data_IF_974056440665
#
_entry.id   IF_974056440665
#
_cell.length_a   1.000
_cell.length_b   1.000
_cell.length_c   1.000
_cell.angle_alpha   90.00
_cell.angle_beta   90.00
_cell.angle_gamma   90.00
#
_symmetry.space_group_name_H-M   'P 1'
#
loop_
_entity.id
_entity.type
_entity.pdbx_description
1 polymer ?
#
# COMPACT_ATOMS: atom_id res chain seq x y z
N UNK A 1 12.85 -22.48 -8.43
CA UNK A 1 12.91 -21.36 -9.57
C UNK A 1 13.19 -19.97 -8.81
N UNK A 2 14.04 -19.67 -8.70
CA UNK A 2 14.52 -18.52 -8.42
C UNK A 2 13.18 -16.70 -8.59
N UNK A 3 13.08 -16.61 -7.86
CA UNK A 3 11.79 -15.30 -7.72
C UNK A 3 12.96 -13.79 -8.14
N UNK A 4 12.89 -14.00 -9.43
CA UNK A 4 13.88 -12.60 -9.76
C UNK A 4 13.21 -11.58 -9.48
N UNK A 5 12.02 -10.83 -9.45
CA UNK A 5 11.40 -10.01 -8.88
C UNK A 5 11.25 -9.88 -7.12
N UNK A 6 11.12 -11.03 -6.56
CA UNK A 6 11.52 -10.96 -4.71
C UNK A 6 12.54 -10.37 -4.42
N UNK A 7 13.90 -10.96 -4.89
CA UNK A 7 15.33 -10.99 -5.12
C UNK A 7 15.38 -9.25 -5.29
N UNK A 8 14.96 -8.59 -6.78
CA UNK A 8 15.05 -7.17 -7.05
C UNK A 8 14.32 -6.30 -5.97
N UNK A 9 13.26 -6.90 -5.25
CA UNK A 9 12.69 -6.18 -4.14
C UNK A 9 13.00 -6.21 -2.92
N UNK A 10 13.56 -7.40 -2.42
CA UNK A 10 14.80 -7.40 -1.03
C UNK A 10 16.41 -6.40 -1.09
N UNK A 11 16.74 -6.46 -2.74
CA UNK A 11 18.35 -5.97 -2.65
C UNK A 11 18.23 -4.54 -3.05
N UNK A 12 16.57 -3.48 -2.94
CA UNK A 12 16.43 -2.36 -3.08
C UNK A 12 15.87 -1.69 -2.11
N UNK A 13 15.02 -2.45 -0.97
CA UNK A 13 14.23 -2.32 0.13
C UNK A 13 14.88 -2.98 1.55
N UNK A 14 15.64 -4.20 1.24
CA UNK A 14 15.99 -4.64 2.32
C UNK A 14 16.71 -4.12 3.06
N UNK A 15 17.02 -4.68 4.23
CA UNK A 15 17.69 -4.53 5.27
C UNK A 15 18.12 -2.41 5.66
N UNK A 16 17.02 -1.83 5.57
CA UNK A 16 16.98 -0.33 5.74
C UNK A 16 15.67 0.04 6.27
N UNK A 17 15.44 0.27 6.94
CA UNK A 17 13.88 1.11 7.35
C UNK A 17 14.28 2.57 6.94
N UNK A 18 12.90 2.28 6.42
CA UNK A 18 11.78 3.20 5.37
C UNK A 18 10.69 3.37 6.03
N UNK A 19 10.41 4.83 5.34
CA UNK A 19 8.99 5.72 6.21
C UNK A 19 8.62 5.45 4.90
N UNK A 20 6.96 5.09 4.42
CA UNK A 20 6.10 4.74 3.73
C UNK A 20 5.15 5.97 4.16
N UNK A 21 4.53 6.26 2.88
CA UNK A 21 2.93 6.62 2.97
C UNK A 21 2.27 5.51 2.37
N UNK A 22 1.03 5.62 3.21
CA UNK A 22 -0.19 4.81 2.45
C UNK A 22 -1.70 5.44 2.45
N UNK A 23 -2.77 4.88 2.13
CA UNK A 23 -4.01 6.12 1.48
C UNK A 23 -4.78 4.83 1.56
N UNK A 24 -6.03 4.92 2.64
CA UNK A 24 -6.94 4.21 2.35
C UNK A 24 -8.11 5.02 1.42
N UNK A 25 -8.09 4.61 0.55
CA UNK A 25 -9.42 5.13 -0.41
C UNK A 25 -10.35 4.35 -0.60
N UNK A 26 -11.54 4.67 0.34
CA UNK A 26 -13.03 3.87 -0.07
C UNK A 26 -14.21 4.64 -0.98
N UNK A 27 -14.94 3.81 -1.86
CA UNK A 27 -15.63 3.66 -2.42
C UNK A 27 -16.86 2.66 -2.41
N UNK A 28 -18.37 2.88 -2.26
CA UNK A 28 -19.17 1.67 -2.62
C UNK A 28 -18.64 1.39 -1.68
N UNK A 29 -18.12 0.95 0.05
CA UNK A 29 -18.01 0.13 1.04
C UNK A 29 -16.89 -0.75 0.40
N UNK A 30 -16.07 -0.31 -0.58
CA UNK A 30 -15.19 -0.96 -1.16
C UNK A 30 -13.91 -0.51 -0.68
N UNK A 31 -12.59 -0.96 -0.74
CA UNK A 31 -10.96 -0.19 -0.51
C UNK A 31 -10.23 -0.25 -1.53
N UNK A 32 -9.61 0.70 -2.43
CA UNK A 32 -9.00 0.37 -3.33
C UNK A 32 -7.46 -0.26 -3.05
N UNK A 33 -7.40 -1.76 -3.68
CA UNK A 33 -6.35 -2.05 -3.21
C UNK A 33 -4.98 -2.27 -4.79
N UNK A 34 -3.87 -2.56 -4.44
CA UNK A 34 -2.81 -3.26 -5.68
C UNK A 34 -2.49 -4.51 -5.23
N UNK A 35 -2.12 -5.04 -6.36
CA UNK A 35 -1.26 -6.29 -6.26
C UNK A 35 -0.81 -6.22 -6.83
N UNK A 36 0.75 -6.47 -5.81
CA UNK A 36 2.37 -6.72 -5.74
C UNK A 36 2.90 -8.02 -6.36
N UNK A 37 3.74 -8.13 -6.91
CA UNK A 37 4.26 -8.91 -7.23
C UNK A 37 5.85 -8.76 -6.14
N UNK A 38 6.58 -9.92 -6.26
CA UNK A 38 8.02 -9.72 -4.80
C UNK A 38 8.47 -9.25 -3.57
N UNK A 39 7.49 -8.74 -2.81
CA UNK A 39 6.94 -8.84 -2.07
C UNK A 39 7.20 -9.91 -0.82
N UNK A 40 6.57 -10.54 -0.96
CA UNK A 40 6.65 -12.33 -0.68
C UNK A 40 6.89 -13.18 -2.13
N UNK A 41 7.67 -13.86 -1.40
CA UNK A 41 8.19 -14.78 -2.71
C UNK A 41 7.26 -15.72 -2.85
N UNK A 42 7.40 -15.84 -4.48
CA UNK A 42 6.38 -16.67 -5.51
C UNK A 42 4.82 -16.71 -5.01
N UNK A 43 4.03 -15.50 -4.21
CA UNK A 43 2.96 -14.81 -4.03
C UNK A 43 2.80 -13.27 -4.53
N UNK A 44 1.42 -13.01 -4.55
CA UNK A 44 1.02 -11.64 -4.65
C UNK A 44 0.88 -11.37 -3.19
N UNK A 45 1.20 -9.87 -3.15
CA UNK A 45 1.16 -8.99 -2.06
C UNK A 45 -0.19 -7.71 -2.64
N UNK A 46 -1.11 -8.02 -1.80
CA UNK A 46 -2.44 -7.23 -1.57
C UNK A 46 -2.12 -6.10 -0.52
N UNK A 47 -2.43 -4.65 -1.02
CA UNK A 47 -1.81 -3.07 0.12
C UNK A 47 -2.58 -2.65 -0.57
N UNK A 48 -3.11 -1.48 0.07
CA UNK A 48 -3.51 0.40 0.13
C UNK A 48 -2.43 1.21 -0.96
N UNK A 49 -2.71 1.52 -1.63
CA UNK A 49 -1.84 2.67 -2.43
C UNK A 49 -0.79 3.35 -1.51
N UNK A 50 0.45 3.26 -2.24
CA UNK A 50 1.01 3.70 -1.43
C UNK A 50 3.22 3.84 -1.42
N UNK A 51 4.14 4.13 -0.79
CA UNK A 51 5.35 3.80 -1.27
C UNK A 51 6.39 4.82 -0.14
N UNK A 52 7.82 4.55 -0.42
CA UNK A 52 8.16 5.12 0.05
C UNK A 52 8.28 7.01 -0.01
N UNK A 53 8.68 7.53 1.44
CA UNK A 53 9.12 9.07 1.09
C UNK A 53 10.22 9.16 0.73
N UNK A 54 10.01 10.27 -0.23
CA UNK A 54 11.33 10.77 -0.82
C UNK A 54 12.18 11.66 -0.39
N UNK A 55 13.47 11.77 0.19
CA UNK A 55 14.12 13.23 1.10
C UNK A 55 14.05 14.32 0.64
N UNK A 56 13.39 14.90 1.57
CA UNK A 56 12.93 16.54 1.25
C UNK A 56 11.27 16.47 0.89
N UNK A 57 10.78 15.48 0.64
CA UNK A 57 9.05 15.57 0.54
C UNK A 57 8.53 15.15 2.16
N UNK A 58 7.04 16.11 1.78
CA UNK A 58 6.71 16.07 3.20
C UNK A 58 5.39 14.60 2.58
N UNK A 59 4.91 14.45 3.55
CA UNK A 59 3.93 13.03 3.39
C UNK A 59 2.62 13.40 2.53
N UNK A 60 2.26 14.66 2.82
CA UNK A 60 0.77 14.73 2.31
C UNK A 60 1.29 14.88 0.37
N UNK A 61 2.49 15.02 -0.47
CA UNK A 61 3.01 15.43 -1.13
C UNK A 61 2.95 13.92 -1.55
N UNK A 62 3.92 13.36 -0.35
CA UNK A 62 4.48 11.33 -1.18
C UNK A 62 3.24 11.15 -1.56
N UNK A 63 2.27 11.15 -0.57
CA UNK A 63 0.90 10.12 -0.94
C UNK A 63 0.13 10.37 -2.41
N UNK A 64 -0.06 11.77 -2.70
CA UNK A 64 -0.69 12.15 -3.86
C UNK A 64 0.67 11.70 -4.98
N UNK A 65 1.78 11.76 -4.97
CA UNK A 65 2.78 11.07 -5.69
C UNK A 65 2.25 10.13 -6.22
N UNK A 66 2.64 9.25 -4.93
CA UNK A 66 2.21 7.30 -5.10
C UNK A 66 1.02 7.33 -5.96
N UNK A 67 -0.20 8.10 -5.35
CA UNK A 67 -1.35 7.58 -6.19
C UNK A 67 -1.39 7.98 -7.47
N UNK A 68 -1.02 9.56 -7.77
CA UNK A 68 -1.11 9.42 -9.32
C UNK A 68 0.24 8.00 -10.21
N UNK A 69 1.38 7.94 -9.58
CA UNK A 69 2.20 7.08 -10.20
C UNK A 69 0.98 5.72 -9.89
N UNK A 70 0.57 4.96 -9.34
CA UNK A 70 0.48 3.79 -9.34
C UNK A 70 -1.02 3.56 -9.43
N UNK A 71 -2.19 4.43 -9.43
CA UNK A 71 -3.61 4.84 -10.19
C UNK A 71 -3.89 5.14 -11.30
N UNK A 72 -3.22 6.41 -11.36
CA UNK A 72 -3.34 7.54 -12.26
C UNK A 72 -4.64 8.45 -11.53
N UNK A 73 -4.43 8.69 -10.21
CA UNK A 73 -5.82 9.54 -9.73
C UNK A 73 -4.95 10.62 -9.34
N UNK A 74 -5.98 11.90 -8.86
CA UNK A 74 -5.33 12.57 -8.23
C UNK A 74 -6.09 12.59 -6.98
N UNK A 75 -5.99 12.98 -5.56
CA UNK A 75 -6.61 12.56 -4.84
C UNK A 75 -6.59 13.91 -3.74
N UNK A 76 -7.63 13.89 -2.75
CA UNK A 76 -7.22 14.50 -1.27
C UNK A 76 -7.24 14.22 -0.18
N UNK A 77 -6.15 14.30 0.46
CA UNK A 77 -6.23 13.82 2.39
C UNK A 77 -7.36 14.49 3.25
N UNK A 78 -8.28 13.78 3.68
CA UNK A 78 -9.22 13.88 4.85
C UNK A 78 -8.59 14.12 6.25
N UNK A 79 -7.88 12.93 6.24
CA UNK A 79 -7.15 12.78 7.58
C UNK A 79 -6.12 11.91 7.66
N UNK A 80 -5.37 12.17 8.71
CA UNK A 80 -4.42 10.87 9.37
C UNK A 80 -4.96 10.52 10.13
N UNK A 81 -4.70 8.97 10.02
CA UNK A 81 -5.57 7.86 10.42
C UNK A 81 -4.79 6.93 11.35
N UNK A 82 -3.45 6.26 11.61
CA UNK A 82 -3.06 6.21 12.21
C UNK A 82 -1.41 5.72 11.81
N UNK A 83 -0.55 4.74 12.13
CA UNK A 83 1.11 4.33 11.99
C UNK A 83 1.03 3.18 12.14
N UNK A 84 1.69 2.39 11.34
CA UNK A 84 1.70 0.88 11.53
C UNK A 84 3.09 1.00 10.90
N UNK A 85 4.12 -0.44 11.63
CA UNK A 85 4.98 -1.17 11.92
C UNK A 85 4.72 -1.81 11.11
N UNK A 86 5.75 -2.08 9.66
CA UNK A 86 5.96 -3.19 8.73
C UNK A 86 7.56 -3.65 9.15
N UNK A 87 7.19 -4.82 10.42
CA UNK A 87 8.47 -5.38 9.65
C UNK A 87 8.46 -6.80 9.79
N UNK A 88 8.79 -7.43 8.35
CA UNK A 88 9.17 -9.12 8.18
C UNK A 88 10.56 -9.12 7.36
N UNK A 89 11.49 -8.95 8.14
CA UNK A 89 12.67 -9.34 7.52
C UNK A 89 12.77 -10.09 6.18
N UNK A 90 13.34 -9.33 5.34
CA UNK A 90 14.61 -8.15 5.25
C UNK A 90 13.67 -6.71 5.78
N UNK A 91 12.44 -6.65 5.06
CA UNK A 91 11.94 -5.00 5.21
C UNK A 91 11.64 -4.83 6.53
N UNK A 92 12.02 -3.50 6.53
CA UNK A 92 11.11 -2.73 7.70
C UNK A 92 10.91 -1.35 7.04
N UNK A 93 9.53 -0.84 7.62
CA UNK A 93 8.92 0.19 7.44
C UNK A 93 8.30 0.73 8.30
N UNK A 94 8.19 2.05 8.51
CA UNK A 94 7.02 2.57 9.57
C UNK A 94 6.10 3.74 8.47
N UNK A 95 4.64 3.06 8.26
CA UNK A 95 3.89 3.20 7.12
C UNK A 95 2.64 4.59 8.24
N UNK A 96 2.85 5.66 7.69
CA UNK A 96 1.99 6.63 7.83
C UNK A 96 0.47 6.23 6.87
N UNK A 97 -0.47 6.01 7.40
CA UNK A 97 -1.86 6.09 6.84
C UNK A 97 -2.76 6.81 6.78
N UNK A 98 -3.38 7.63 5.65
CA UNK A 98 -4.46 8.55 5.48
C UNK A 98 -5.55 8.24 4.80
N UNK A 99 -6.16 8.30 5.19
CA UNK A 99 -7.94 8.45 4.64
C UNK A 99 -7.53 9.42 3.34
N UNK A 100 -8.11 9.56 2.36
CA UNK A 100 -8.07 9.92 1.32
C UNK A 100 -9.32 9.63 0.54
N UNK A 101 -9.47 10.71 -0.24
CA UNK A 101 -10.38 10.92 -1.34
C UNK A 101 -9.82 11.44 -3.11
N UNK A 102 -10.79 10.07 -3.54
CA UNK A 102 -10.45 10.49 -5.21
C UNK A 102 -11.05 11.94 -5.91
N UNK A 103 -10.18 12.65 -6.38
CA UNK A 103 -10.71 14.03 -6.82
C UNK A 103 -10.61 14.31 -8.29
N UNK A 104 -9.49 13.60 -9.34
CA UNK A 104 -9.91 13.32 -10.64
C UNK A 104 -9.47 11.94 -10.95
N UNK A 105 -9.72 12.12 -12.44
CA UNK A 105 -9.13 10.69 -13.13
C UNK A 105 -9.99 9.43 -12.79
N UNK A 106 -9.33 8.14 -14.01
CA UNK A 106 -10.15 7.17 -13.50
C UNK A 106 -8.87 5.74 -13.16
N UNK A 107 -9.69 5.56 -12.13
CA UNK A 107 -8.28 4.32 -11.35
C UNK A 107 -8.07 3.22 -12.92
N UNK A 108 -6.81 3.20 -12.92
CA UNK A 108 -6.19 2.60 -13.82
C UNK A 108 -4.51 1.54 -12.94
N UNK A 109 -4.46 0.68 -13.38
CA UNK A 109 -2.95 0.01 -13.20
C UNK A 109 -1.54 1.02 -13.45
N UNK A 110 -1.33 1.16 -12.67
CA UNK A 110 0.15 2.68 -13.33
C UNK A 110 1.50 1.76 -12.58
N UNK A 111 2.37 2.48 -12.24
CA UNK A 111 4.02 1.60 -12.62
C UNK A 111 4.61 2.23 -11.02
N UNK A 112 5.44 1.38 -10.80
CA UNK A 112 6.36 1.84 -9.92
C UNK A 112 7.65 1.98 -10.32
N UNK A 113 8.01 3.79 -10.50
CA UNK A 113 9.25 4.04 -11.32
C UNK A 113 10.93 3.77 -10.75
N UNK A 114 10.94 3.32 -9.52
CA UNK A 114 11.68 3.32 -8.68
C UNK A 114 12.20 1.67 -8.82
N UNK A 115 11.45 0.64 -9.44
CA UNK A 115 12.14 -0.59 -9.91
C UNK A 115 11.75 -0.98 -11.14
N UNK A 116 13.17 -1.28 -11.83
CA UNK A 116 13.51 -2.09 -13.34
C UNK A 116 12.41 -2.35 -13.50
N UNK A 117 11.56 -3.65 -12.99
CA UNK A 117 10.67 -4.90 -13.18
C UNK A 117 9.58 -4.47 -12.45
N UNK A 118 8.63 -3.91 -13.50
CA UNK A 118 7.18 -3.69 -12.63
C UNK A 118 6.32 -4.66 -11.74
N UNK A 119 6.49 -5.01 -10.63
CA UNK A 119 5.71 -5.26 -9.50
C UNK A 119 4.11 -4.70 -9.19
N UNK A 120 3.66 -4.30 -9.98
CA UNK A 120 1.88 -3.79 -9.82
C UNK A 120 1.45 -4.42 -10.74
N UNK A 121 0.87 -5.55 -10.67
CA UNK A 121 0.07 -6.53 -11.57
C UNK A 121 -1.17 -5.81 -11.88
N UNK A 122 -2.42 -5.54 -10.80
CA UNK A 122 -3.45 -5.17 -10.72
C UNK A 122 -3.84 -4.22 -9.62
N UNK A 123 -5.32 -3.36 -10.15
CA UNK A 123 -5.80 -2.05 -9.32
C UNK A 123 -7.03 -2.40 -9.55
N UNK A 124 -7.48 -3.13 -7.85
CA UNK A 124 -8.92 -3.44 -7.88
C UNK A 124 -9.56 -2.31 -6.29
N UNK A 125 -10.46 -2.44 -7.03
CA UNK A 125 -11.46 -2.08 -5.43
C UNK A 125 -12.54 -3.22 -5.08
N UNK A 126 -11.90 -3.84 -3.34
CA UNK A 126 -12.15 -4.70 -2.76
C UNK A 126 -13.00 -4.05 -1.55
N UNK A 127 -14.34 -5.25 -1.22
CA UNK A 127 -14.95 -5.54 0.20
C UNK A 127 -13.44 -5.80 1.19
N UNK A 128 -14.30 -5.32 2.08
CA UNK A 128 -13.41 -5.96 3.33
C UNK A 128 -13.21 -7.31 3.66
N UNK A 129 -14.38 -8.25 3.00
CA UNK A 129 -14.76 -9.57 3.42
C UNK A 129 -13.87 -10.55 2.12
N UNK A 130 -13.71 -9.41 1.11
CA UNK A 130 -12.60 -10.17 -0.39
C UNK A 130 -11.46 -10.10 0.39
N UNK A 131 -11.02 -9.03 0.99
CA UNK A 131 -9.56 -8.80 1.90
C UNK A 131 -9.50 -9.64 2.73
N UNK A 132 -10.24 -10.35 3.54
CA UNK A 132 -10.01 -11.23 4.50
C UNK A 132 -10.38 -12.35 4.30
N UNK A 133 -10.62 -12.98 2.74
CA UNK A 133 -10.72 -14.20 2.25
C UNK A 133 -9.03 -14.33 1.52
N UNK A 134 -8.52 -13.85 1.49
CA UNK A 134 -7.24 -14.06 1.03
C UNK A 134 -6.14 -14.63 2.00
N UNK A 135 -5.03 -15.34 2.20
CA UNK A 135 -4.25 -15.96 3.22
C UNK A 135 -3.54 -14.25 3.54
N UNK A 136 -3.20 -14.68 5.13
CA UNK A 136 -2.74 -13.31 5.68
C UNK A 136 -1.29 -12.60 5.46
N UNK A 137 -0.62 -14.01 4.74
CA UNK A 137 0.90 -13.47 4.63
C UNK A 137 0.49 -12.76 2.90
N UNK A 138 -0.53 -12.81 1.85
CA UNK A 138 -0.65 -12.10 1.21
C UNK A 138 -1.34 -10.88 0.90
N UNK A 139 -2.05 -10.31 2.28
CA UNK A 139 -2.40 -9.07 2.56
C UNK A 139 -1.80 -8.47 3.20
N UNK A 140 -1.84 -6.98 3.51
CA UNK A 140 -1.14 -5.73 4.10
C UNK A 140 -1.47 -6.19 5.86
N UNK A 141 -0.37 -6.43 6.54
CA UNK A 141 -0.87 -6.47 7.94
C UNK A 141 -1.74 -5.84 8.92
N UNK A 142 -2.39 -4.75 7.87
CA UNK A 142 -3.12 -3.32 8.82
C UNK A 142 -4.42 -4.54 8.88
N UNK A 143 -4.38 -5.06 8.01
CA UNK A 143 -6.69 -5.72 7.47
C UNK A 143 -6.47 -6.83 8.73
N UNK A 144 -5.30 -7.64 9.43
CA UNK A 144 -5.27 -8.23 10.51
C UNK A 144 -5.26 -7.96 11.81
N UNK A 145 -5.52 -6.46 12.15
CA UNK A 145 -6.06 -5.75 13.23
C UNK A 145 -7.42 -5.00 13.04
N UNK A 146 -8.14 -5.66 12.55
CA UNK A 146 -9.64 -5.22 12.42
C UNK A 146 -10.17 -6.16 11.77
N UNK A 147 -11.79 -6.03 12.14
CA UNK A 147 -12.45 -7.41 12.05
C UNK A 147 -14.08 -6.71 10.67
N UNK A 148 -13.52 -5.57 10.49
CA UNK A 148 -14.35 -4.51 9.96
C UNK A 148 -14.19 -3.45 9.14
N UNK A 149 -14.93 -2.85 8.03
CA UNK A 149 -14.14 -1.62 7.55
C UNK A 149 -14.51 -0.63 8.07
N UNK A 150 -15.46 -0.43 9.37
CA UNK A 150 -16.10 0.19 10.19
C UNK A 150 -14.65 0.31 11.16
N UNK A 151 -14.35 -0.51 11.96
CA UNK A 151 -13.49 -0.93 12.58
C UNK A 151 -12.10 -0.41 12.10
N UNK A 152 -11.35 -0.48 10.73
CA UNK A 152 -10.62 -0.52 10.04
C UNK A 152 -10.54 1.78 9.87
N UNK A 153 -11.72 2.29 9.62
CA UNK A 153 -11.75 3.77 9.42
C UNK A 153 -11.51 4.27 10.51
N UNK A 154 -11.98 3.69 11.98
CA UNK A 154 -11.75 4.22 12.90
C UNK A 154 -10.45 4.05 13.64
N UNK A 155 -9.47 3.03 13.19
CA UNK A 155 -8.28 2.90 14.06
C UNK A 155 -7.55 4.03 13.54
N UNK A 156 -7.13 4.25 15.39
CA UNK A 156 -6.03 5.56 15.53
C UNK A 156 -4.70 4.80 16.52
N UNK A 157 -3.74 5.56 16.54
CA UNK A 157 -2.57 5.91 16.86
C UNK A 157 -1.41 4.90 16.34
N UNK A 158 -0.75 4.05 16.77
CA UNK A 158 -0.02 2.98 16.47
C UNK A 158 -0.25 1.51 16.36
N UNK A 159 -0.23 1.02 15.47
CA UNK A 159 -0.27 -0.60 15.65
C UNK A 159 0.87 -1.55 14.75
#
# INVERSE_FOLDING_TARGET
>A
MIDRVHEQVMAQYGEQLRVRVCGICVQNDKILMIKHQGVVENAAFWCPPGGGLQFGENAADGIKREFLEETHTEISIENFMFVSEFIDAPLHAIELFFMVNLEKGNVKKGTDPELEEQIIQEVKWMSFEEIKAKPVREVHRVFSFCNSLEELLNTRGMI
#
